data_IF_394486644900
#
_entry.id   IF_394486644900
#
_cell.length_a   1.000
_cell.length_b   1.000
_cell.length_c   1.000
_cell.angle_alpha   90.00
_cell.angle_beta   90.00
_cell.angle_gamma   90.00
#
_symmetry.space_group_name_H-M   'P 1'
#
loop_
_entity.id
_entity.type
_entity.pdbx_description
1 polymer ?
#
# COMPACT_ATOMS: atom_id res chain seq x y z
N UNK A 1 10.06 -13.65 -16.33
CA UNK A 1 10.68 -12.10 -14.99
C UNK A 1 10.53 -11.85 -14.16
N UNK A 2 11.48 -11.19 -12.99
CA UNK A 2 10.72 -10.84 -11.79
C UNK A 2 10.43 -9.84 -11.92
N UNK A 3 9.90 -9.37 -11.11
CA UNK A 3 9.64 -7.70 -11.14
C UNK A 3 9.75 -7.08 -9.54
N UNK A 4 10.30 -5.70 -9.49
CA UNK A 4 9.82 -5.72 -7.70
C UNK A 4 9.08 -4.26 -7.78
N UNK A 5 8.36 -3.88 -7.12
CA UNK A 5 7.86 -2.75 -6.93
C UNK A 5 8.75 -2.32 -5.67
N UNK A 6 9.05 -1.02 -5.67
CA UNK A 6 8.95 -0.47 -4.20
C UNK A 6 8.22 0.67 -3.93
N UNK A 7 7.56 0.53 -3.26
CA UNK A 7 6.72 1.64 -2.42
C UNK A 7 6.92 2.14 -1.05
N UNK A 8 8.00 2.89 -0.60
CA UNK A 8 8.02 2.70 0.26
C UNK A 8 7.21 4.16 1.40
N UNK A 9 6.09 4.38 0.94
CA UNK A 9 5.45 5.28 1.39
C UNK A 9 4.74 4.40 3.19
N UNK A 10 4.34 5.17 3.96
CA UNK A 10 3.73 4.87 5.45
C UNK A 10 2.35 4.79 5.64
N UNK A 11 2.11 3.90 5.93
CA UNK A 11 0.59 3.40 6.03
C UNK A 11 0.09 2.56 5.12
N UNK A 12 -1.26 2.28 6.02
CA UNK A 12 -2.41 1.38 4.95
C UNK A 12 -3.10 2.07 4.12
N UNK A 13 -3.47 3.50 4.04
CA UNK A 13 -4.18 4.29 3.13
C UNK A 13 -3.36 4.51 1.54
N UNK A 14 -1.86 4.41 2.17
CA UNK A 14 -1.07 4.77 0.89
C UNK A 14 -0.91 3.18 0.14
N UNK A 15 -0.54 2.11 1.13
CA UNK A 15 -0.94 0.68 0.27
C UNK A 15 -1.74 0.48 -0.73
N UNK A 16 -3.41 1.27 -0.13
CA UNK A 16 -4.44 1.05 -0.70
C UNK A 16 -4.31 2.05 -2.29
N UNK A 17 -3.64 3.11 -2.24
CA UNK A 17 -3.65 4.09 -3.43
C UNK A 17 -2.97 3.33 -4.31
N UNK A 18 -1.78 2.52 -3.76
CA UNK A 18 -0.95 2.31 -4.88
C UNK A 18 -1.40 0.94 -5.47
N UNK A 19 -2.10 0.25 -5.34
CA UNK A 19 -2.85 -0.83 -5.37
C UNK A 19 -2.87 -0.88 -7.18
N UNK A 20 -3.85 0.14 -7.42
CA UNK A 20 -4.03 0.00 -8.90
C UNK A 20 -2.81 -0.25 -9.64
N UNK A 21 -1.77 0.55 -9.66
CA UNK A 21 -0.51 0.85 -10.08
C UNK A 21 0.29 -0.35 -10.43
N UNK A 22 0.25 -1.55 -9.01
CA UNK A 22 0.72 -2.46 -8.55
C UNK A 22 0.23 -3.76 -9.35
N UNK A 23 -0.77 -3.76 -9.70
CA UNK A 23 -2.15 -4.75 -10.29
C UNK A 23 -1.32 -3.84 -11.67
N UNK A 24 -1.95 -3.40 -12.67
CA UNK A 24 -0.98 -2.97 -13.74
C UNK A 24 0.09 -3.36 -14.35
N UNK A 25 1.04 -2.97 -13.29
CA UNK A 25 2.53 -3.79 -13.52
C UNK A 25 2.61 -4.70 -13.77
N UNK A 26 1.72 -6.16 -12.72
CA UNK A 26 1.36 -7.36 -12.61
C UNK A 26 1.00 -7.89 -13.90
N UNK A 27 -0.42 -7.29 -14.86
CA UNK A 27 -0.83 -7.53 -15.42
C UNK A 27 0.04 -7.22 -17.12
N UNK A 28 0.46 -6.20 -17.44
CA UNK A 28 1.33 -6.04 -18.30
C UNK A 28 2.24 -6.67 -18.50
N UNK A 29 3.23 -7.26 -17.54
CA UNK A 29 4.16 -8.36 -17.46
C UNK A 29 3.97 -9.86 -17.21
N UNK A 30 2.42 -9.63 -17.20
CA UNK A 30 1.62 -11.27 -16.85
C UNK A 30 2.44 -11.86 -16.02
N UNK A 31 3.42 -11.55 -14.83
CA UNK A 31 3.38 -12.12 -13.70
C UNK A 31 3.21 -11.10 -12.11
N UNK A 32 2.91 -12.27 -11.11
CA UNK A 32 2.62 -11.59 -10.09
C UNK A 32 4.41 -11.16 -9.47
N UNK A 33 4.38 -9.64 -9.03
CA UNK A 33 5.18 -8.88 -8.51
C UNK A 33 5.42 -8.67 -7.16
N UNK A 34 6.57 -8.90 -6.53
CA UNK A 34 7.72 -8.81 -5.30
C UNK A 34 7.10 -7.10 -4.94
N UNK A 35 6.48 -6.77 -4.26
CA UNK A 35 6.88 -5.34 -3.46
C UNK A 35 7.59 -5.46 -2.14
N UNK A 36 8.41 -4.35 -1.89
CA UNK A 36 8.76 -3.70 -0.95
C UNK A 36 8.31 -2.63 -0.40
N UNK A 37 8.49 -2.74 0.92
CA UNK A 37 6.83 -1.66 1.53
C UNK A 37 7.82 -2.11 2.97
N UNK A 38 7.36 -0.88 3.82
CA UNK A 38 7.28 -0.37 4.96
C UNK A 38 6.13 -1.15 5.74
N UNK A 39 6.82 -1.48 7.15
CA UNK A 39 5.50 -2.60 7.95
C UNK A 39 4.17 -2.11 8.24
N UNK A 40 4.34 -0.95 8.49
CA UNK A 40 2.66 -0.57 8.84
C UNK A 40 2.38 0.24 7.59
N UNK A 41 2.51 -0.52 6.43
CA UNK A 41 2.15 -0.50 5.31
C UNK A 41 0.33 -1.32 5.84
N UNK A 42 0.53 -2.59 6.76
CA UNK A 42 -0.11 -3.61 6.90
C UNK A 42 -0.71 -4.73 5.52
N UNK A 43 1.08 -4.67 4.63
CA UNK A 43 0.49 -5.05 3.12
C UNK A 43 0.27 -6.52 3.29
N UNK A 44 0.86 -7.61 4.51
CA UNK A 44 0.92 -8.79 4.62
C UNK A 44 -0.79 -9.23 5.30
N UNK A 45 -1.45 -8.64 5.60
CA UNK A 45 -2.56 -8.22 6.31
C UNK A 45 -3.59 -7.79 4.66
N UNK A 46 -3.38 -7.40 4.34
CA UNK A 46 -4.07 -6.38 3.35
C UNK A 46 -3.80 -7.68 1.81
N UNK A 47 -3.04 -7.99 1.48
CA UNK A 47 -2.55 -8.61 0.09
C UNK A 47 -2.24 -9.90 0.67
N UNK A 48 -2.64 -10.78 1.02
CA UNK A 48 -2.32 -11.88 1.64
C UNK A 48 -3.06 -13.03 0.35
N UNK A 49 -4.33 -12.20 0.09
CA UNK A 49 -4.94 -13.24 -0.85
C UNK A 49 -4.59 -12.80 -2.78
N UNK A 50 -3.70 -11.34 -2.37
CA UNK A 50 -3.74 -11.17 -4.09
C UNK A 50 -2.82 -11.30 -4.48
N UNK A 51 -3.45 -12.26 -5.93
CA UNK A 51 -2.41 -13.22 -7.14
C UNK A 51 -1.68 -12.51 -7.75
N UNK A 52 -1.59 -10.68 -7.64
CA UNK A 52 -0.52 -10.17 -8.19
C UNK A 52 0.43 -10.21 -7.68
N UNK A 53 0.22 -10.40 -6.79
CA UNK A 53 1.74 -9.79 -5.79
C UNK A 53 2.14 -11.66 -4.95
N UNK A 54 3.42 -11.63 -5.79
CA UNK A 54 4.11 -12.88 -5.12
C UNK A 54 4.88 -13.11 -3.76
N UNK A 55 5.62 -11.81 -3.32
CA UNK A 55 6.30 -11.81 -2.23
C UNK A 55 6.06 -10.38 -1.47
N UNK A 56 5.91 -9.63 -0.23
CA UNK A 56 6.19 -8.90 0.11
C UNK A 56 7.67 -8.70 1.17
N UNK A 57 8.03 -7.94 0.68
CA UNK A 57 9.26 -7.81 1.50
C UNK A 57 9.14 -6.10 2.55
N UNK A 58 10.11 -6.48 3.67
CA UNK A 58 9.32 -5.24 4.38
C UNK A 58 10.87 -4.58 4.54
N UNK A 59 10.49 -3.38 4.32
CA UNK A 59 11.37 -1.95 4.45
C UNK A 59 11.69 -1.70 5.75
N UNK A 60 12.75 -1.94 6.58
CA UNK A 60 13.16 -1.69 7.80
C UNK A 60 13.76 -0.66 7.99
N UNK A 61 13.19 0.93 8.07
CA UNK A 61 13.51 2.30 8.10
C UNK A 61 12.90 2.82 9.13
N UNK A 62 13.80 3.37 10.60
CA UNK A 62 12.90 3.96 11.22
C UNK A 62 12.79 5.42 11.39
N UNK A 63 12.56 6.46 11.74
CA UNK A 63 12.79 7.50 12.47
C UNK A 63 13.63 8.09 12.88
N UNK A 64 14.43 6.74 13.71
CA UNK A 64 15.68 7.27 14.78
C UNK A 64 16.87 6.46 13.87
N UNK A 65 16.84 6.00 12.88
CA UNK A 65 17.51 5.26 12.24
C UNK A 65 18.00 4.02 13.12
N UNK A 66 17.56 3.16 13.64
CA UNK A 66 17.74 2.13 14.20
C UNK A 66 17.48 1.05 13.59
N UNK A 67 16.41 0.55 12.44
CA UNK A 67 16.15 -0.33 11.67
C UNK A 67 16.91 -0.68 10.89
N UNK A 68 17.38 -2.35 10.25
CA UNK A 68 17.97 -3.09 9.77
C UNK A 68 18.57 -2.14 8.26
N UNK A 69 17.50 -1.57 7.47
CA UNK A 69 18.21 -1.01 6.40
C UNK A 69 18.18 0.90 6.89
N UNK A 70 18.66 1.10 7.70
CA UNK A 70 18.82 2.56 8.07
C UNK A 70 20.03 2.65 7.51
N UNK A 71 20.75 4.23 7.32
CA UNK A 71 22.33 4.67 7.55
C UNK A 71 23.13 3.79 6.27
N UNK A 72 24.43 3.81 6.12
CA UNK A 72 25.13 3.46 5.01
C UNK A 72 25.47 1.98 5.52
N UNK A 73 25.50 1.42 6.58
CA UNK A 73 25.12 -0.35 6.76
C UNK A 73 23.90 -0.81 6.43
N UNK A 74 22.57 -0.28 6.24
CA UNK A 74 21.51 -0.47 5.73
C UNK A 74 21.59 -0.49 4.18
N UNK A 75 21.75 0.18 3.74
CA UNK A 75 21.80 0.42 2.19
C UNK A 75 22.85 -0.30 1.76
N UNK A 76 23.86 -1.19 2.25
CA UNK A 76 24.40 -1.94 1.46
C UNK A 76 23.60 -3.33 2.08
N UNK A 77 23.00 -3.37 3.32
CA UNK A 77 22.00 -4.76 3.45
C UNK A 77 21.54 -5.06 2.50
N UNK A 78 20.53 -3.91 2.58
CA UNK A 78 19.12 -3.79 1.18
C UNK A 78 19.96 -4.33 0.09
N UNK A 79 20.53 -4.03 -0.79
CA UNK A 79 21.11 -3.82 -2.11
C UNK A 79 22.04 -5.29 -2.50
N UNK A 80 22.25 -6.03 -1.19
CA UNK A 80 22.39 -7.34 -0.77
C UNK A 80 21.78 -8.72 -0.96
N UNK A 81 20.33 -8.05 0.04
CA UNK A 81 19.14 -8.57 0.13
C UNK A 81 18.18 -8.57 -1.32
N UNK A 82 18.23 -7.59 -1.65
CA UNK A 82 17.53 -7.82 -3.58
C UNK A 82 18.35 -8.56 -4.41
N UNK A 83 20.12 -8.19 -3.88
CA UNK A 83 21.09 -9.12 -5.12
C UNK A 83 20.36 -10.35 -5.03
N UNK A 84 20.43 -11.21 -3.85
CA UNK A 84 20.00 -12.61 -4.04
C UNK A 84 18.76 -13.21 -4.43
N UNK A 85 17.58 -11.73 -4.54
CA UNK A 85 16.46 -11.99 -5.42
C UNK A 85 16.43 -12.24 -6.97
N UNK A 86 17.88 -11.73 -7.44
CA UNK A 86 17.90 -11.97 -8.80
C UNK A 86 16.63 -10.72 -9.58
N UNK A 87 16.31 -9.70 -9.33
CA UNK A 87 14.99 -8.87 -9.97
C UNK A 87 15.50 -8.25 -11.25
N UNK A 88 14.89 -8.87 -12.35
CA UNK A 88 15.30 -7.80 -14.20
C UNK A 88 14.65 -6.66 -13.96
N UNK A 89 13.68 -6.20 -13.28
CA UNK A 89 13.01 -4.81 -12.96
C UNK A 89 12.62 -4.47 -12.19
N UNK A 90 12.95 -3.28 -12.05
CA UNK A 90 12.18 -2.53 -10.60
C UNK A 90 11.43 -1.18 -10.67
N UNK A 91 10.57 -0.85 -10.05
CA UNK A 91 9.64 0.09 -10.40
C UNK A 91 9.73 1.11 -8.93
N UNK A 92 10.44 2.13 -9.03
CA UNK A 92 10.36 2.94 -7.56
C UNK A 92 9.43 4.13 -7.59
N UNK A 93 8.50 3.87 -6.76
CA UNK A 93 7.27 5.05 -6.19
C UNK A 93 8.08 5.94 -5.35
N UNK A 94 9.49 6.67 -5.61
CA UNK A 94 10.01 7.36 -4.95
C UNK A 94 11.06 8.04 -5.62
N UNK A 95 11.47 9.06 -5.37
CA UNK A 95 12.40 9.73 -6.00
C UNK A 95 14.19 10.45 -5.55
N UNK A 96 13.85 9.33 -4.28
CA UNK A 96 14.80 9.07 -3.69
C UNK A 96 16.31 8.36 -4.39
N UNK A 97 17.87 9.11 -4.42
CA UNK A 97 18.59 8.47 -5.06
C UNK A 97 19.39 7.30 -4.80
N UNK A 98 18.78 7.33 -3.21
CA UNK A 98 19.18 5.70 -2.64
C UNK A 98 18.39 4.33 -3.47
N UNK A 99 17.16 4.52 -3.78
CA UNK A 99 16.40 3.21 -3.45
C UNK A 99 17.41 3.03 -5.41
N UNK A 100 17.34 4.48 -6.36
CA UNK A 100 18.04 4.00 -7.72
C UNK A 100 19.42 3.35 -7.43
N UNK A 101 20.28 3.87 -6.32
CA UNK A 101 21.71 3.67 -6.10
C UNK A 101 21.40 1.89 -5.74
N UNK A 102 20.77 1.75 -4.55
CA UNK A 102 20.46 0.02 -4.24
C UNK A 102 20.22 -0.49 -5.51
N UNK A 103 19.54 -0.40 -6.36
CA UNK A 103 18.71 -1.14 -6.97
C UNK A 103 20.02 -1.64 -8.60
N UNK A 104 20.55 -0.27 -8.64
CA UNK A 104 22.18 -0.89 -9.21
C UNK A 104 23.15 -1.28 -8.53
N UNK A 105 23.32 -1.74 -7.59
CA UNK A 105 24.36 -2.39 -6.42
C UNK A 105 23.73 -3.76 -6.62
N UNK A 106 22.39 -3.78 -6.63
CA UNK A 106 21.61 -5.06 -6.54
C UNK A 106 22.19 -5.65 -7.81
N UNK A 107 22.17 -5.34 -8.56
CA UNK A 107 22.19 -6.05 -10.16
C UNK A 107 20.97 -5.49 -11.07
N UNK A 108 19.93 -4.80 -10.65
CA UNK A 108 18.95 -4.86 -11.22
C UNK A 108 18.91 -4.30 -12.53
N UNK A 109 19.06 -4.62 -13.97
CA UNK A 109 19.01 -3.93 -14.87
C UNK A 109 18.09 -2.51 -15.40
N UNK A 110 16.84 -2.81 -15.43
CA UNK A 110 15.76 -2.07 -15.78
C UNK A 110 15.09 -1.57 -14.42
N UNK A 111 15.63 -0.29 -14.75
CA UNK A 111 14.98 0.65 -13.54
C UNK A 111 13.80 1.66 -13.94
N UNK A 112 13.11 1.69 -13.76
CA UNK A 112 11.92 2.77 -13.55
C UNK A 112 11.82 3.44 -12.70
N UNK A 113 11.57 4.69 -12.54
CA UNK A 113 11.74 5.42 -10.49
C UNK A 113 11.00 7.03 -11.01
N UNK A 114 10.51 7.13 -9.99
CA UNK A 114 9.81 9.27 -10.13
C UNK A 114 11.08 10.00 -10.20
N UNK A 115 11.07 11.03 -11.13
CA UNK A 115 11.94 11.98 -11.34
C UNK A 115 12.49 12.67 -10.47
N UNK A 116 13.62 12.84 -10.08
CA UNK A 116 14.44 13.35 -9.02
C UNK A 116 13.76 14.66 -8.22
N UNK A 117 13.72 15.38 -9.41
CA UNK A 117 13.16 16.84 -9.22
C UNK A 117 11.64 16.98 -9.68
N UNK A 118 11.00 16.12 -9.59
CA UNK A 118 9.09 16.76 -9.35
C UNK A 118 9.08 17.34 -8.76
N UNK A 119 7.63 18.36 -9.54
CA UNK A 119 6.36 18.75 -8.44
C UNK A 119 5.72 17.88 -7.31
N UNK A 120 5.64 19.15 -6.22
CA UNK A 120 4.62 18.44 -5.27
C UNK A 120 3.24 18.06 -5.93
N UNK A 121 2.87 17.12 -6.80
CA UNK A 121 1.53 16.37 -7.39
C UNK A 121 0.62 15.89 -6.36
N UNK A 122 -1.03 15.66 -6.46
CA UNK A 122 -1.32 14.70 -6.03
C UNK A 122 -1.05 13.48 -6.04
N UNK A 123 -0.78 12.83 -5.09
CA UNK A 123 -0.27 11.22 -5.00
C UNK A 123 -0.68 9.99 -6.08
N UNK A 124 -1.87 10.15 -6.07
CA UNK A 124 -2.62 9.60 -7.52
C UNK A 124 -2.30 9.83 -8.74
N UNK A 125 -2.20 10.86 -9.22
CA UNK A 125 -1.98 11.45 -10.23
C UNK A 125 -0.43 11.05 -10.31
N UNK A 126 0.41 11.83 -9.39
CA UNK A 126 1.83 11.28 -9.90
C UNK A 126 2.07 9.84 -10.41
N UNK A 127 1.33 8.75 -9.71
CA UNK A 127 1.30 7.24 -9.30
C UNK A 127 0.93 7.24 -10.78
N UNK A 128 0.03 7.72 -11.32
CA UNK A 128 -0.72 7.32 -12.41
C UNK A 128 0.06 7.76 -14.14
N UNK A 129 0.84 8.93 -13.80
CA UNK A 129 1.31 9.32 -15.07
C UNK A 129 2.50 8.33 -15.25
N UNK A 130 3.09 8.37 -14.03
CA UNK A 130 4.93 7.28 -13.73
C UNK A 130 4.33 6.09 -14.39
N UNK A 131 2.94 5.36 -13.79
CA UNK A 131 2.93 3.97 -14.64
C UNK A 131 2.41 3.89 -15.95
N UNK A 132 1.14 4.69 -16.53
CA UNK A 132 0.82 5.15 -18.06
C UNK A 132 1.90 4.73 -18.25
N UNK A 133 3.18 5.72 -18.37
CA UNK A 133 4.74 6.14 -19.16
C UNK A 133 5.66 5.39 -18.97
N UNK A 134 5.53 4.55 -18.16
CA UNK A 134 6.32 3.37 -18.25
C UNK A 134 5.89 1.91 -18.43
N UNK A 135 4.61 2.09 -18.76
CA UNK A 135 3.70 0.71 -19.07
C UNK A 135 3.46 0.89 -20.92
N UNK A 136 3.13 2.51 -21.47
CA UNK A 136 2.38 2.97 -22.50
C UNK A 136 0.75 2.30 -22.43
N UNK A 137 0.74 2.07 -21.08
CA UNK A 137 -1.33 2.20 -20.93
C UNK A 137 -1.77 2.58 -20.35
N UNK A 138 -2.89 2.68 -20.30
CA UNK A 138 -4.05 3.61 -19.67
C UNK A 138 -4.20 3.09 -18.29
N UNK A 139 -4.09 3.42 -17.76
CA UNK A 139 -3.95 3.13 -15.63
C UNK A 139 -5.42 2.76 -14.89
N UNK A 140 -6.38 2.40 -14.41
CA UNK A 140 -7.62 2.45 -13.80
C UNK A 140 -6.76 3.41 -12.24
N UNK A 141 -7.26 3.93 -11.73
CA UNK A 141 -6.91 4.90 -10.37
C UNK A 141 -7.64 4.03 -9.27
N UNK A 142 -8.78 3.23 -9.15
CA UNK A 142 -9.70 2.87 -8.45
C UNK A 142 -8.83 1.61 -7.96
N UNK A 143 -8.92 1.46 -6.45
CA UNK A 143 -8.28 0.14 -6.02
C UNK A 143 -8.65 -1.04 -5.80
N UNK A 144 -8.63 -2.31 -6.04
CA UNK A 144 -8.96 -3.32 -5.99
C UNK A 144 -8.28 -4.60 -5.00
N UNK A 145 -8.86 -4.54 -3.42
CA UNK A 145 -8.63 -5.28 -2.77
C UNK A 145 -9.00 -6.88 -2.71
N UNK A 146 -8.55 -7.75 -3.37
CA UNK A 146 -8.95 -9.16 -3.43
C UNK A 146 -9.14 -10.02 -2.11
N UNK A 147 -9.97 -10.18 -1.63
CA UNK A 147 -10.67 -11.12 -1.00
C UNK A 147 -10.87 -12.87 -1.17
N UNK A 148 -11.11 -13.44 -0.14
CA UNK A 148 -11.36 -14.70 0.12
C UNK A 148 -12.53 -14.99 -0.13
N UNK A 149 -13.48 -15.96 -0.90
CA UNK A 149 -14.80 -16.02 -0.42
C UNK A 149 -15.46 -16.46 0.64
N UNK A 150 -14.40 -17.50 1.27
CA UNK A 150 -15.13 -18.14 2.66
C UNK A 150 -15.11 -16.92 3.52
N UNK A 151 -13.55 -16.14 3.60
CA UNK A 151 -13.62 -14.70 4.89
C UNK A 151 -15.26 -14.06 4.30
N UNK A 152 -15.73 -13.86 3.01
CA UNK A 152 -16.45 -12.90 2.66
C UNK A 152 -17.83 -13.20 3.16
N UNK A 153 -18.12 -14.86 2.44
CA UNK A 153 -19.27 -16.10 3.36
C UNK A 153 -19.13 -15.54 4.70
N UNK A 154 -18.22 -16.27 5.34
CA UNK A 154 -18.45 -15.94 6.98
C UNK A 154 -18.53 -14.81 6.97
N UNK A 155 -18.19 -13.48 6.99
CA UNK A 155 -18.66 -12.01 7.20
C UNK A 155 -20.29 -12.20 6.80
N UNK A 156 -20.71 -12.15 6.09
CA UNK A 156 -22.35 -12.51 5.39
C UNK A 156 -23.05 -12.89 6.64
N UNK A 157 -22.71 -14.09 7.32
CA UNK A 157 -23.05 -14.86 7.78
C UNK A 157 -23.45 -13.78 9.23
N UNK A 158 -22.31 -13.32 9.89
CA UNK A 158 -22.34 -12.49 11.28
C UNK A 158 -22.84 -11.37 10.99
N UNK A 159 -23.12 -10.94 9.58
CA UNK A 159 -24.08 -9.43 9.49
C UNK A 159 -25.40 -9.61 9.12
N UNK A 160 -26.55 -9.84 9.87
CA UNK A 160 -27.68 -9.91 10.22
C UNK A 160 -28.26 -9.15 9.18
N UNK A 161 -29.46 -9.40 8.51
CA UNK A 161 -30.12 -8.81 7.57
C UNK A 161 -31.27 -7.55 8.52
N UNK A 162 -31.43 -7.74 9.46
CA UNK A 162 -32.37 -6.53 10.27
C UNK A 162 -31.73 -5.88 10.62
N UNK A 163 -30.63 -5.65 11.16
CA UNK A 163 -30.19 -3.65 10.85
C UNK A 163 -29.03 -3.20 10.31
N UNK A 164 -28.98 -2.13 9.96
CA UNK A 164 -28.16 -1.42 9.08
C UNK A 164 -26.38 -2.02 9.83
N UNK A 165 -25.50 -2.36 9.52
CA UNK A 165 -24.41 -2.01 10.03
C UNK A 165 -23.22 -1.11 9.46
N UNK A 166 -22.98 -0.20 10.45
CA UNK A 166 -22.52 0.70 10.15
C UNK A 166 -20.50 0.83 10.96
N UNK A 167 -19.91 1.09 10.16
CA UNK A 167 -18.34 1.07 10.66
C UNK A 167 -17.89 2.70 10.80
N UNK A 168 -17.81 2.92 12.05
CA UNK A 168 -17.37 4.44 12.39
C UNK A 168 -15.86 4.42 12.41
N UNK A 169 -15.11 5.16 11.59
CA UNK A 169 -13.60 5.64 11.69
C UNK A 169 -13.14 6.09 13.06
N UNK A 170 -12.94 6.09 14.30
CA UNK A 170 -12.68 6.75 15.49
C UNK A 170 -11.27 7.44 15.56
N UNK A 171 -10.44 6.64 15.13
CA UNK A 171 -9.07 6.99 14.99
C UNK A 171 -8.12 7.73 13.68
N UNK A 172 -7.66 8.73 13.65
CA UNK A 172 -7.17 9.16 12.88
C UNK A 172 -5.56 9.43 13.31
N UNK A 173 -4.36 9.75 12.56
CA UNK A 173 -3.11 9.97 12.94
C UNK A 173 -2.44 11.35 13.60
N UNK A 174 -3.53 12.37 13.92
CA UNK A 174 -3.47 13.52 14.49
C UNK A 174 -4.35 14.12 15.25
N UNK A 175 -4.34 14.90 16.59
CA UNK A 175 -5.67 15.66 17.02
C UNK A 175 -6.81 16.18 16.29
N UNK A 176 -6.14 17.17 15.13
CA UNK A 176 -7.23 17.81 14.16
C UNK A 176 -7.96 16.91 13.62
N UNK A 177 -7.72 15.90 13.40
CA UNK A 177 -8.31 14.77 12.34
C UNK A 177 -9.50 13.93 13.38
N UNK A 178 -9.39 14.73 14.40
CA UNK A 178 -10.32 13.55 15.56
C UNK A 178 -11.31 14.08 15.68
N UNK A 179 -12.76 13.51 15.35
CA UNK A 179 -14.03 13.90 16.07
C UNK A 179 -14.17 13.82 17.05
N UNK A 180 -15.36 14.29 17.98
CA UNK A 180 -15.36 14.53 19.50
C UNK A 180 -16.29 13.42 19.72
N UNK A 181 -16.16 13.24 20.64
CA UNK A 181 -16.79 10.89 20.92
C UNK A 181 -18.15 12.08 21.02
N UNK A 182 -18.14 12.73 21.82
CA UNK A 182 -19.76 13.46 22.41
C UNK A 182 -20.51 13.57 20.75
N UNK A 183 -19.67 13.49 19.84
CA UNK A 183 -20.82 13.88 18.57
C UNK A 183 -20.91 12.47 17.67
N UNK A 184 -19.81 11.53 17.86
CA UNK A 184 -19.98 10.38 17.40
C UNK A 184 -21.39 9.50 18.43
N UNK A 185 -21.70 9.74 19.56
CA UNK A 185 -22.53 9.13 20.54
C UNK A 185 -23.90 9.71 20.16
N UNK A 186 -23.99 11.54 19.98
CA UNK A 186 -25.35 11.62 18.90
C UNK A 186 -25.43 10.99 17.74
N UNK A 187 -24.50 11.00 16.79
CA UNK A 187 -24.60 10.73 15.69
C UNK A 187 -25.52 8.98 15.92
N UNK A 188 -24.61 8.33 16.61
CA UNK A 188 -25.32 7.29 16.80
C UNK A 188 -27.01 6.88 17.11
N UNK A 189 -26.83 7.74 18.16
CA UNK A 189 -28.70 8.13 18.80
C UNK A 189 -29.24 8.32 17.70
N UNK A 190 -29.05 9.12 17.18
CA UNK A 190 -30.01 9.87 15.95
C UNK A 190 -30.38 8.81 15.03
N UNK A 191 -28.99 8.28 14.64
CA UNK A 191 -29.16 7.39 13.04
C UNK A 191 -30.04 5.90 13.52
N UNK A 192 -29.67 5.40 15.36
CA UNK A 192 -30.98 4.43 15.83
C UNK A 192 -32.08 4.96 15.76
N UNK A 193 -32.32 6.08 15.88
CA UNK A 193 -33.48 6.04 16.12
C UNK A 193 -34.61 6.20 15.35
N UNK A 194 -33.92 6.40 13.47
CA UNK A 194 -34.22 6.45 12.16
C UNK A 194 -34.46 5.15 11.82
N UNK A 195 -33.22 4.12 11.99
CA UNK A 195 -33.03 3.02 10.93
C UNK A 195 -32.69 1.83 11.83
N UNK A 196 -32.87 0.71 12.58
CA UNK A 196 -31.85 -0.08 13.61
C UNK A 196 -30.83 -0.19 13.00
N UNK A 197 -29.81 -0.27 14.16
CA UNK A 197 -28.19 0.06 13.51
C UNK A 197 -27.55 -0.92 14.54
N UNK A 198 -26.22 -1.35 14.52
CA UNK A 198 -25.52 -2.08 14.19
C UNK A 198 -24.36 -1.09 14.63
N UNK A 199 -23.66 -0.51 15.20
CA UNK A 199 -22.14 0.74 15.24
C UNK A 199 -21.04 -0.35 15.65
N UNK A 200 -20.00 -0.64 14.83
CA UNK A 200 -18.76 -1.14 15.06
C UNK A 200 -17.22 0.59 14.63
N UNK A 201 -16.44 -0.27 15.74
CA UNK A 201 -15.99 1.13 16.04
C UNK A 201 -14.19 0.79 15.72
N UNK A 202 -13.49 1.42 14.34
CA UNK A 202 -12.68 0.87 14.12
C UNK A 202 -11.42 2.06 14.67
N UNK A 203 -10.62 1.35 14.88
CA UNK A 203 -9.89 2.42 15.79
C UNK A 203 -8.27 2.46 15.15
#
# INVERSE_FOLDING_TARGET
>A
MKVLVIQPKIGMGDMVIYLPYIHAISKKYQTAVSILVKENSRANQLLAEDKHIKEILILDRTKNNSGTHDGLSGFFKLSKDLKLKEFDKVFIFNSSLRFLLISKIAGIKNISQYPLFRKKDNIVTSAKIFTENELGDIVSTQPEIITNDDKVNEAKQKFSKEFKHICLGISASGPTKRWDIKNYIKLCININARIPSKFYLAA
#
